data_IF_134970748855
#
_entry.id   IF_134970748855
#
_cell.length_a   1.000
_cell.length_b   1.000
_cell.length_c   1.000
_cell.angle_alpha   90.00
_cell.angle_beta   90.00
_cell.angle_gamma   90.00
#
_symmetry.space_group_name_H-M   'P 1'
#
loop_
_entity.id
_entity.type
_entity.pdbx_description
1 polymer ?
#
# COMPACT_ATOMS: atom_id res chain seq x y z
N UNK A 1 -5.70 44.52 5.51
CA UNK A 1 -4.73 43.91 4.70
C UNK A 1 -4.37 42.27 4.89
N UNK A 2 -4.53 41.95 2.85
CA UNK A 2 -4.47 40.54 2.69
C UNK A 2 -3.08 39.85 2.32
N UNK A 3 -2.90 38.89 3.26
CA UNK A 3 -1.78 37.64 2.82
C UNK A 3 -1.75 36.70 2.40
N UNK A 4 -1.66 36.55 0.70
CA UNK A 4 -1.84 35.55 0.09
C UNK A 4 -0.94 34.20 0.10
N UNK A 5 -1.27 33.34 0.92
CA UNK A 5 -0.74 32.04 0.68
C UNK A 5 -0.67 31.80 -0.52
N UNK A 6 0.38 31.82 -1.22
CA UNK A 6 1.44 31.11 -2.31
C UNK A 6 0.82 29.87 -2.11
N UNK A 7 0.35 28.59 -2.96
CA UNK A 7 0.16 27.29 -2.75
C UNK A 7 1.81 26.96 -3.26
N UNK A 8 2.90 26.83 -2.38
CA UNK A 8 3.91 26.28 -3.10
C UNK A 8 3.23 24.89 -3.79
N UNK A 9 3.10 24.78 -4.65
CA UNK A 9 3.23 23.51 -5.55
C UNK A 9 5.02 22.70 -5.09
N UNK A 10 4.91 21.97 -4.40
CA UNK A 10 5.92 21.00 -4.84
C UNK A 10 6.03 20.10 -5.55
N UNK A 11 6.13 20.21 -6.95
CA UNK A 11 5.96 19.18 -7.77
C UNK A 11 7.48 18.20 -7.52
N UNK A 12 7.42 17.28 -6.63
CA UNK A 12 8.22 16.42 -6.54
C UNK A 12 8.57 14.93 -7.61
N UNK A 13 9.69 16.16 -8.64
CA UNK A 13 9.64 14.78 -9.49
C UNK A 13 11.18 14.11 -8.79
N UNK A 14 11.12 12.85 -8.93
CA UNK A 14 12.60 12.22 -8.88
C UNK A 14 11.48 10.61 -8.12
N UNK A 15 10.74 9.68 -8.67
CA UNK A 15 11.23 8.31 -8.95
C UNK A 15 9.71 7.80 -9.86
N UNK A 16 10.45 7.68 -11.21
CA UNK A 16 9.69 6.96 -12.09
C UNK A 16 9.39 5.29 -11.70
N UNK A 17 7.86 5.34 -11.38
CA UNK A 17 7.27 3.79 -10.91
C UNK A 17 7.40 3.27 -12.24
N UNK A 18 7.73 2.03 -12.49
CA UNK A 18 7.65 1.27 -13.32
C UNK A 18 5.83 0.88 -13.57
N UNK A 19 5.23 0.84 -15.17
CA UNK A 19 4.27 0.62 -15.19
C UNK A 19 4.10 -0.84 -15.73
N UNK A 20 3.66 -1.82 -14.76
CA UNK A 20 3.33 -3.09 -15.83
C UNK A 20 1.89 -2.86 -15.84
N UNK A 21 1.67 -3.44 -17.25
CA UNK A 21 0.71 -3.71 -18.10
C UNK A 21 0.33 -4.53 -18.48
N UNK A 22 1.58 -5.60 -18.65
CA UNK A 22 1.23 -7.27 -19.32
C UNK A 22 0.02 -8.31 -17.98
N UNK A 23 -0.97 -8.40 -18.62
CA UNK A 23 -2.29 -8.92 -17.83
C UNK A 23 -1.38 -10.45 -17.11
N UNK A 24 -0.54 -11.14 -17.64
CA UNK A 24 -0.01 -12.27 -17.70
C UNK A 24 1.19 -12.22 -15.70
N UNK A 25 1.49 -10.58 -16.27
CA UNK A 25 2.78 -10.35 -14.83
C UNK A 25 1.57 -9.66 -14.00
N UNK A 26 0.45 -9.35 -14.26
CA UNK A 26 0.04 -9.00 -13.50
C UNK A 26 -0.44 -9.30 -12.34
N UNK A 27 -1.43 -10.48 -13.03
CA UNK A 27 -1.80 -11.94 -12.29
C UNK A 27 -0.74 -13.15 -11.43
N UNK A 28 0.35 -12.94 -11.70
CA UNK A 28 0.86 -13.49 -10.85
C UNK A 28 2.01 -12.33 -9.87
N UNK A 29 1.50 -11.30 -9.76
CA UNK A 29 1.73 -10.39 -9.00
C UNK A 29 0.56 -10.29 -7.93
N UNK A 30 -0.57 -10.66 -8.58
CA UNK A 30 -2.12 -10.58 -7.63
C UNK A 30 -1.60 -12.05 -6.42
N UNK A 31 -1.20 -13.14 -7.69
CA UNK A 31 -1.10 -14.10 -7.16
C UNK A 31 0.04 -14.47 -6.08
N UNK A 32 1.04 -13.65 -6.12
CA UNK A 32 2.11 -13.66 -4.96
C UNK A 32 1.47 -13.02 -4.25
N UNK A 33 0.66 -11.73 -3.63
CA UNK A 33 0.69 -10.95 -2.73
C UNK A 33 -0.60 -11.82 -1.85
N UNK A 34 -1.23 -12.70 -2.67
CA UNK A 34 -2.40 -13.86 -1.85
C UNK A 34 -1.05 -15.06 -1.33
N UNK A 35 -0.39 -15.42 -2.23
CA UNK A 35 0.02 -16.36 -1.44
C UNK A 35 0.82 -16.29 -0.15
N UNK A 36 1.55 -15.23 -0.25
CA UNK A 36 2.62 -14.23 0.73
C UNK A 36 1.69 -13.97 2.17
N UNK A 37 0.31 -13.24 1.70
CA UNK A 37 -0.88 -13.18 3.15
C UNK A 37 -0.14 -11.99 3.00
N UNK A 38 0.06 -10.99 1.91
CA UNK A 38 0.62 -9.45 2.63
C UNK A 38 -0.59 -8.66 2.45
N UNK A 39 -0.27 -7.75 3.46
CA UNK A 39 -1.15 -6.82 3.77
C UNK A 39 -1.38 -5.55 2.84
N UNK A 40 -2.75 -5.87 2.27
CA UNK A 40 -2.94 -4.34 1.34
C UNK A 40 -3.41 -3.16 2.41
N UNK A 41 -2.73 -1.96 2.11
CA UNK A 41 -3.48 -0.69 2.42
C UNK A 41 -4.16 0.26 1.32
N UNK A 42 -5.69 0.12 1.55
CA UNK A 42 -6.38 1.10 0.90
C UNK A 42 -6.55 2.41 1.66
N UNK A 43 -7.00 3.09 0.35
CA UNK A 43 -7.28 4.84 0.30
C UNK A 43 -8.79 4.21 -0.22
N UNK A 44 -9.83 4.84 0.36
CA UNK A 44 -11.51 4.85 -0.51
C UNK A 44 -11.19 6.60 -0.17
N UNK A 45 -11.61 7.03 -1.33
CA UNK A 45 -12.19 8.33 -1.76
C UNK A 45 -13.01 8.99 -0.27
N UNK A 46 -12.72 9.83 -0.05
CA UNK A 46 -13.66 10.72 1.52
C UNK A 46 -12.91 9.96 2.63
N UNK A 47 -12.48 9.45 2.73
CA UNK A 47 -11.32 8.79 4.43
C UNK A 47 -10.44 9.59 4.21
N UNK A 48 -10.02 9.86 5.50
CA UNK A 48 -8.74 10.10 6.14
C UNK A 48 -7.73 9.48 6.31
N UNK A 49 -8.26 8.45 6.84
CA UNK A 49 -7.11 7.14 7.16
C UNK A 49 -7.40 6.06 5.85
N UNK A 50 -5.90 5.28 6.41
CA UNK A 50 -6.20 4.54 5.12
C UNK A 50 -6.56 2.72 6.07
N UNK A 51 -7.21 2.00 5.24
CA UNK A 51 -8.01 0.78 6.01
C UNK A 51 -6.72 -0.75 5.26
N UNK A 52 -7.16 -1.95 6.09
CA UNK A 52 -6.39 -3.09 5.13
C UNK A 52 -7.17 -3.84 5.08
N UNK A 53 -7.00 -4.61 3.74
CA UNK A 53 -7.73 -6.33 3.16
C UNK A 53 -6.81 -6.43 2.84
N UNK A 54 -7.01 -7.96 2.81
CA UNK A 54 -6.04 -9.09 1.72
C UNK A 54 -6.62 -9.73 0.34
N UNK A 55 -5.67 -10.24 -0.28
CA UNK A 55 -5.97 -10.79 -1.36
C UNK A 55 -6.93 -12.21 -0.87
N UNK A 56 -8.17 -12.75 -1.22
CA UNK A 56 -8.63 -13.93 -0.49
C UNK A 56 -8.47 -14.82 -1.80
N UNK A 57 -8.16 -15.19 -3.61
CA UNK A 57 -8.81 -15.46 -5.09
C UNK A 57 -8.23 -14.44 -5.76
N UNK A 58 -7.45 -15.16 -6.85
CA UNK A 58 -7.65 -14.60 -8.37
C UNK A 58 -8.47 -15.36 -9.21
N UNK A 59 -9.07 -15.10 -10.06
CA UNK A 59 -9.92 -16.02 -11.03
C UNK A 59 -10.11 -15.09 -12.76
N UNK A 60 -8.91 -15.75 -13.03
CA UNK A 60 -7.59 -15.25 -13.90
C UNK A 60 -9.11 -15.26 -15.30
N UNK A 61 -9.87 -16.32 -15.44
CA UNK A 61 -10.89 -16.61 -16.54
C UNK A 61 -11.81 -15.94 -16.45
N UNK A 62 -12.74 -15.82 -15.31
CA UNK A 62 -13.25 -13.96 -15.17
C UNK A 62 -12.86 -13.20 -15.14
N UNK A 63 -11.87 -12.94 -15.08
CA UNK A 63 -11.15 -11.18 -15.16
C UNK A 63 -11.47 -10.53 -13.81
N UNK A 64 -11.42 -11.36 -12.52
CA UNK A 64 -11.88 -11.30 -11.15
C UNK A 64 -10.68 -11.63 -9.92
N UNK A 65 -10.41 -10.99 -9.26
CA UNK A 65 -9.69 -11.05 -7.86
C UNK A 65 -11.07 -10.50 -6.61
N UNK A 66 -10.59 -11.15 -5.57
CA UNK A 66 -11.44 -10.86 -4.34
C UNK A 66 -10.57 -10.54 -3.03
N UNK A 67 -10.78 -9.70 -2.36
CA UNK A 67 -10.10 -8.64 -1.19
C UNK A 67 -11.15 -9.30 -0.42
N UNK A 68 -10.82 -9.44 0.83
CA UNK A 68 -10.84 -9.20 2.27
C UNK A 68 -11.95 -8.33 2.44
N UNK A 69 -13.15 -8.18 3.87
CA UNK A 69 -13.18 -7.15 4.13
C UNK A 69 -12.39 -6.27 4.68
N UNK A 70 -12.79 -4.72 4.54
CA UNK A 70 -11.70 -3.79 4.95
C UNK A 70 -11.99 -3.83 6.95
N UNK A 71 -10.93 -3.52 6.99
CA UNK A 71 -10.48 -3.77 8.70
C UNK A 71 -11.27 -2.33 9.42
N UNK A 72 -11.45 -1.09 8.42
CA UNK A 72 -12.47 0.11 8.46
C UNK A 72 -13.48 0.39 8.40
N UNK A 73 -14.65 0.14 9.27
CA UNK A 73 -16.35 0.29 8.68
C UNK A 73 -16.43 1.44 7.84
N UNK A 74 -15.98 2.42 8.31
CA UNK A 74 -16.30 4.01 7.39
C UNK A 74 -16.02 3.79 6.14
N UNK A 75 -14.11 3.07 6.04
CA UNK A 75 -13.95 2.66 4.64
C UNK A 75 -14.93 1.95 3.92
N UNK A 76 -15.26 0.52 4.91
CA UNK A 76 -16.09 -0.51 3.82
C UNK A 76 -17.54 0.15 3.22
N UNK A 77 -17.96 1.38 4.06
CA UNK A 77 -19.42 2.17 3.71
C UNK A 77 -19.08 2.58 2.49
N UNK A 78 -17.53 3.14 2.53
CA UNK A 78 -17.23 4.26 1.12
C UNK A 78 -17.16 4.22 -0.04
N UNK A 79 -16.22 2.62 0.34
CA UNK A 79 -15.76 1.83 -0.70
C UNK A 79 -17.24 0.84 -1.66
N UNK A 80 -18.47 0.57 -0.70
CA UNK A 80 -19.71 0.32 -1.07
C UNK A 80 -20.38 1.24 -2.29
N UNK A 81 -20.20 2.26 -1.86
CA UNK A 81 -20.48 3.61 -2.59
C UNK A 81 -19.76 4.43 -3.82
N UNK A 82 -18.93 4.29 -3.35
CA UNK A 82 -17.30 4.87 -4.62
C UNK A 82 -17.58 3.90 -5.53
N UNK A 83 -17.37 2.62 -5.01
CA UNK A 83 -17.48 1.51 -6.17
C UNK A 83 -15.56 1.61 -6.69
N UNK A 84 -14.96 2.12 -5.89
CA UNK A 84 -13.29 2.45 -6.26
C UNK A 84 -12.45 2.75 -4.72
N UNK A 85 -11.30 1.53 -5.00
CA UNK A 85 -10.63 2.09 -4.32
C UNK A 85 -9.03 2.26 -4.82
N UNK A 86 -8.11 3.12 -4.08
CA UNK A 86 -6.44 2.51 -4.48
C UNK A 86 -6.33 1.81 -3.15
N UNK A 87 -4.84 0.83 -3.76
CA UNK A 87 -3.90 -0.16 -3.28
C UNK A 87 -2.52 0.33 -3.25
N UNK A 88 -2.27 0.08 -1.70
CA UNK A 88 -0.90 0.39 -1.45
C UNK A 88 -0.26 -0.87 -0.79
N UNK A 89 0.64 -1.23 -1.28
CA UNK A 89 1.21 -2.33 -0.84
C UNK A 89 2.81 -2.79 -1.05
N UNK A 90 3.42 -3.74 0.34
CA UNK A 90 4.84 -4.03 -1.11
C UNK A 90 4.81 -5.84 -0.94
N UNK A 91 5.61 -5.79 -1.49
CA UNK A 91 5.65 -7.01 -2.33
C UNK A 91 7.35 -7.55 -2.11
N UNK A 92 7.80 -8.45 -1.33
CA UNK A 92 9.59 -8.44 -1.50
C UNK A 92 10.36 -6.92 -1.61
N UNK A 93 9.81 -6.29 -0.57
CA UNK A 93 10.42 -4.91 -0.58
C UNK A 93 10.20 -3.87 -1.86
N UNK A 94 9.23 -4.25 -2.44
CA UNK A 94 8.99 -3.53 -4.16
C UNK A 94 7.73 -2.71 -3.73
N UNK A 95 7.26 -1.73 -3.76
CA UNK A 95 6.35 -1.13 -3.08
C UNK A 95 5.46 -0.80 -5.06
N UNK A 96 3.99 -1.37 -4.76
CA UNK A 96 2.96 -1.55 -5.53
C UNK A 96 1.75 -0.79 -5.39
N UNK A 97 1.09 0.20 -6.32
CA UNK A 97 -0.05 0.89 -6.27
C UNK A 97 -0.48 0.26 -7.38
N UNK A 98 -2.49 0.39 -7.61
CA UNK A 98 -3.11 -0.17 -8.03
C UNK A 98 -4.38 0.94 -7.59
N UNK A 99 -5.39 1.02 -8.86
CA UNK A 99 -7.19 1.14 -8.27
C UNK A 99 -7.95 0.13 -8.83
N UNK A 100 -8.67 -0.09 -7.65
CA UNK A 100 -9.45 -1.59 -7.87
C UNK A 100 -11.02 -1.00 -8.07
N UNK A 101 -11.39 -1.50 -8.72
CA UNK A 101 -13.06 -1.35 -8.55
C UNK A 101 -13.99 -2.41 -8.88
N UNK A 102 -14.87 -2.25 -7.64
CA UNK A 102 -15.83 -2.97 -7.30
C UNK A 102 -16.70 -3.32 -8.43
N UNK A 103 -17.01 -4.71 -8.76
CA UNK A 103 -17.87 -5.65 -9.56
C UNK A 103 -19.08 -5.51 -8.67
N UNK A 104 -18.89 -6.58 -7.61
CA UNK A 104 -19.39 -7.06 -6.26
C UNK A 104 -19.29 -7.13 -5.10
N UNK A 105 -20.09 -7.05 -4.03
CA UNK A 105 -20.07 -7.18 -3.27
C UNK A 105 -20.70 -8.77 -2.42
N UNK A 106 -20.24 -9.64 -1.43
CA UNK A 106 -21.20 -10.96 -1.03
C UNK A 106 -20.54 -10.74 0.32
N UNK A 107 -21.34 -11.82 1.45
CA UNK A 107 -20.37 -12.29 2.21
C UNK A 107 -20.73 -13.76 2.70
N UNK A 108 -19.97 -14.05 3.35
CA UNK A 108 -19.68 -15.48 4.00
C UNK A 108 -19.71 -15.37 5.42
N UNK A 109 -20.27 -15.98 6.13
CA UNK A 109 -20.87 -16.10 7.76
C UNK A 109 -20.58 -14.76 8.45
N UNK A 110 -21.82 -13.33 8.09
CA UNK A 110 -21.34 -12.39 8.19
C UNK A 110 -20.21 -11.81 7.93
N UNK A 111 -18.92 -11.87 7.00
CA UNK A 111 -17.90 -11.01 7.28
C UNK A 111 -17.88 -10.90 4.99
N UNK A 112 -18.16 -9.58 5.46
CA UNK A 112 -18.08 -9.49 3.77
C UNK A 112 -16.45 -9.49 2.66
N UNK A 113 -16.31 -9.94 1.48
CA UNK A 113 -15.99 -9.86 0.41
C UNK A 113 -16.34 -9.65 -0.85
N UNK A 114 -14.90 -8.59 -1.19
CA UNK A 114 -15.29 -8.00 -2.44
C UNK A 114 -14.92 -8.67 -3.83
N UNK A 115 -15.85 -8.58 -4.92
CA UNK A 115 -15.10 -9.22 -6.41
C UNK A 115 -14.75 -8.13 -6.96
N UNK A 116 -13.79 -7.77 -7.51
CA UNK A 116 -12.89 -6.54 -8.16
C UNK A 116 -12.04 -7.03 -9.51
N UNK A 117 -12.66 -5.89 -10.42
CA UNK A 117 -11.69 -6.65 -11.63
C UNK A 117 -10.29 -6.00 -11.91
N UNK A 118 -9.86 -7.48 -12.29
CA UNK A 118 -8.41 -7.29 -12.58
C UNK A 118 -7.51 -5.73 -13.09
N UNK A 119 -6.86 -5.38 -12.20
CA UNK A 119 -6.81 -4.17 -12.63
C UNK A 119 -5.40 -4.04 -14.19
N UNK A 120 -5.93 -3.08 -14.88
CA UNK A 120 -5.19 -3.45 -16.64
C UNK A 120 -3.75 -2.60 -16.18
N UNK A 121 -3.27 -2.23 -15.03
CA UNK A 121 -1.87 -1.13 -14.61
C UNK A 121 -1.72 -1.39 -13.14
N UNK A 122 -0.74 -2.02 -12.76
CA UNK A 122 0.19 -1.75 -11.35
C UNK A 122 1.01 -1.11 -11.39
N UNK A 123 1.47 0.05 -11.00
CA UNK A 123 2.37 0.75 -10.57
C UNK A 123 3.51 0.35 -9.96
N UNK A 124 4.86 0.00 -9.90
CA UNK A 124 5.81 -0.66 -9.32
C UNK A 124 6.72 0.24 -9.23
N UNK A 125 7.28 0.47 -7.89
CA UNK A 125 8.34 1.72 -7.24
C UNK A 125 9.18 0.66 -6.70
N UNK A 126 10.89 0.91 -6.93
CA UNK A 126 11.69 0.69 -6.56
C UNK A 126 12.78 1.92 -5.51
N UNK A 127 12.37 2.25 -4.57
CA UNK A 127 12.86 3.31 -3.44
C UNK A 127 14.17 3.05 -3.49
N UNK A 128 14.63 1.91 -3.05
CA UNK A 128 15.74 1.41 -2.46
C UNK A 128 17.18 1.02 -3.41
N UNK A 129 18.45 1.82 -3.14
CA UNK A 129 19.01 1.52 -3.61
C UNK A 129 20.24 0.96 -3.16
N UNK A 130 19.89 0.80 -2.01
CA UNK A 130 21.03 -0.34 -0.81
C UNK A 130 19.86 -1.16 -0.26
N UNK A 131 20.15 -2.94 0.05
CA UNK A 131 19.52 -3.87 1.47
C UNK A 131 19.80 -3.06 2.61
N UNK A 132 18.66 -3.87 3.24
CA UNK A 132 19.23 -3.08 4.95
C UNK A 132 19.19 -4.38 5.31
N UNK A 133 20.17 -4.43 6.18
CA UNK A 133 20.19 -5.83 7.21
C UNK A 133 20.08 -5.12 8.34
N UNK A 134 19.35 -5.99 8.95
CA UNK A 134 18.47 -5.78 10.37
C UNK A 134 19.93 -6.10 11.13
N UNK A 135 19.84 -4.89 12.32
CA UNK A 135 20.57 -5.68 13.50
C UNK A 135 20.27 -6.74 14.19
N UNK A 136 20.73 -7.62 14.84
CA UNK A 136 20.55 -8.48 15.69
C UNK A 136 19.52 -7.78 16.71
N UNK A 137 18.49 -8.68 17.28
CA UNK A 137 17.88 -8.32 18.10
C UNK A 137 18.56 -8.27 20.03
N UNK A 138 19.17 -9.41 19.69
CA UNK A 138 20.29 -9.20 20.85
C UNK A 138 21.78 -8.37 20.84
N UNK A 139 21.78 -7.47 19.62
CA UNK A 139 22.81 -6.83 19.49
C UNK A 139 22.03 -5.40 19.71
N UNK A 140 22.54 -4.80 21.00
CA UNK A 140 21.89 -2.96 20.91
C UNK A 140 23.42 -2.03 20.56
N UNK A 141 23.08 -1.72 18.78
CA UNK A 141 23.65 -0.55 18.63
C UNK A 141 23.27 0.63 18.90
N UNK A 142 23.86 1.74 20.30
CA UNK A 142 23.40 2.66 20.82
C UNK A 142 23.78 3.58 20.02
N UNK A 143 22.78 4.75 19.72
CA UNK A 143 23.29 5.86 18.33
C UNK A 143 22.74 6.99 19.19
N UNK A 144 23.52 7.95 18.82
CA UNK A 144 23.21 9.44 19.70
C UNK A 144 22.99 10.03 18.21
N UNK A 145 22.16 10.70 17.97
CA UNK A 145 22.12 12.39 17.41
C UNK A 145 22.05 13.73 18.02
N UNK A 146 22.97 14.53 17.44
CA UNK A 146 22.78 15.88 17.90
C UNK A 146 21.16 16.52 17.58
N UNK A 147 20.77 17.06 18.04
CA UNK A 147 19.63 17.89 17.86
C UNK A 147 20.56 19.28 18.01
N UNK A 148 19.52 20.20 16.84
CA UNK A 148 20.16 21.86 16.19
C UNK A 148 20.18 22.36 17.86
N UNK A 149 19.29 21.89 18.76
CA UNK A 149 19.36 22.75 20.27
C UNK A 149 20.50 22.20 21.12
N UNK A 150 21.37 21.21 20.52
CA UNK A 150 22.35 20.87 21.09
C UNK A 150 22.09 20.04 21.78
N UNK A 151 21.03 19.55 22.05
CA UNK A 151 20.98 18.25 23.32
C UNK A 151 21.03 17.38 22.05
N UNK A 152 21.42 15.59 23.03
CA UNK A 152 21.79 14.62 22.15
C UNK A 152 20.67 13.87 22.11
N UNK A 153 19.79 13.11 21.23
CA UNK A 153 18.90 12.41 21.44
C UNK A 153 19.41 10.95 21.37
N UNK A 154 19.08 10.15 22.43
CA UNK A 154 19.69 8.50 22.26
C UNK A 154 18.60 7.96 21.73
N UNK A 155 18.66 6.72 20.86
CA UNK A 155 18.05 5.70 20.94
C UNK A 155 19.39 4.28 19.95
N UNK A 156 18.63 3.42 19.43
CA UNK A 156 18.93 2.29 19.08
C UNK A 156 18.51 1.99 17.53
N UNK A 157 19.86 1.27 16.80
CA UNK A 157 19.63 1.33 15.40
C UNK A 157 18.97 -0.03 14.90
N UNK A 158 17.90 0.34 13.84
CA UNK A 158 17.13 -0.53 14.26
C UNK A 158 17.36 -1.23 12.70
N UNK A 159 17.68 -1.02 11.68
CA UNK A 159 18.46 -2.04 10.37
C UNK A 159 19.52 -0.13 9.73
N UNK A 160 20.22 -1.29 9.06
CA UNK A 160 21.57 -0.22 8.47
C UNK A 160 21.07 -0.26 6.75
N UNK A 161 21.42 0.48 6.21
CA UNK A 161 22.03 0.60 4.59
C UNK A 161 22.74 1.40 3.68
#
# INVERSE_FOLDING_TARGET
MLFSRQQASSQAQGDSAEKVTSRTKIIALLRQLKSQHELLGVQVKGQSTFSNTAILGVREDDDLFFLDELSDAGAHQAFLKQRALRVDCHLQGLELHFQCRLVNVDSSNGIAFYAIRIPTVIHRLQRRQFFRVRVDAGLSVSVSVPDLGGEALTGEAIDLS
#
